data_IF_793375331781
#
_entry.id   IF_793375331781
#
_cell.length_a   1.000
_cell.length_b   1.000
_cell.length_c   1.000
_cell.angle_alpha   90.00
_cell.angle_beta   90.00
_cell.angle_gamma   90.00
#
_symmetry.space_group_name_H-M   'P 1'
#
loop_
_entity.id
_entity.type
_entity.pdbx_description
1 polymer ?
#
# COMPACT_ATOMS: atom_id res chain seq x y z
N UNK A 1 -12.22 16.21 2.95
CA UNK A 1 -10.59 15.99 3.23
C UNK A 1 -9.51 16.46 2.07
N UNK A 2 -8.43 16.68 2.65
CA UNK A 2 -7.41 17.61 1.71
C UNK A 2 -6.22 16.25 1.82
N UNK A 3 -6.54 15.51 0.57
CA UNK A 3 -5.58 14.87 0.13
C UNK A 3 -5.81 14.42 -1.44
N UNK A 4 -5.01 13.85 -2.55
CA UNK A 4 -5.57 13.02 -3.77
C UNK A 4 -6.61 12.06 -3.66
N UNK A 5 -7.43 12.25 -4.44
CA UNK A 5 -8.84 12.23 -4.81
C UNK A 5 -8.94 10.57 -4.78
N UNK A 6 -7.85 10.13 -4.84
CA UNK A 6 -7.40 8.06 -5.28
C UNK A 6 -7.64 7.86 -4.02
N UNK A 7 -6.91 8.33 -2.74
CA UNK A 7 -6.69 8.34 -1.32
C UNK A 7 -8.07 8.42 -0.97
N UNK A 8 -8.86 9.31 -0.90
CA UNK A 8 -10.36 9.69 -0.70
C UNK A 8 -11.01 8.85 -0.81
N UNK A 9 -11.16 8.49 -2.01
CA UNK A 9 -11.77 7.23 -2.57
C UNK A 9 -12.32 5.97 -1.57
N UNK A 10 -10.50 5.57 -1.36
CA UNK A 10 -10.26 4.21 -1.26
C UNK A 10 -10.22 4.29 1.00
N UNK A 11 -9.86 5.44 1.37
CA UNK A 11 -9.41 5.67 2.58
C UNK A 11 -10.39 6.58 3.26
N UNK A 12 -11.38 7.44 2.72
CA UNK A 12 -12.34 8.32 2.99
C UNK A 12 -11.28 9.48 4.08
N UNK A 13 -11.80 10.02 5.48
CA UNK A 13 -10.72 10.55 6.28
C UNK A 13 -9.70 10.18 6.65
N UNK A 14 -9.43 9.46 6.53
CA UNK A 14 -8.12 8.73 6.77
C UNK A 14 -7.03 9.09 5.09
N UNK A 15 -7.47 9.61 4.15
CA UNK A 15 -6.55 9.43 3.49
C UNK A 15 -5.36 10.83 3.89
N UNK A 16 -5.92 11.57 4.52
CA UNK A 16 -4.70 12.84 4.49
C UNK A 16 -3.26 11.92 5.41
N UNK A 17 -3.60 10.88 6.39
CA UNK A 17 -2.57 10.20 7.04
C UNK A 17 -1.83 9.21 6.28
N UNK A 18 -2.77 8.64 5.49
CA UNK A 18 -1.94 7.50 4.33
C UNK A 18 -0.92 8.56 3.79
N UNK A 19 -1.31 9.66 3.18
CA UNK A 19 -0.54 10.63 1.86
C UNK A 19 0.90 11.39 2.88
N UNK A 20 0.37 11.24 4.38
CA UNK A 20 1.44 11.88 5.37
C UNK A 20 2.38 10.65 5.29
N UNK A 21 2.78 9.04 4.97
CA UNK A 21 3.42 8.61 4.93
C UNK A 21 4.54 9.03 3.87
N UNK A 22 3.56 9.09 2.71
CA UNK A 22 4.34 9.39 1.30
C UNK A 22 5.13 10.87 1.18
N UNK A 23 4.82 11.20 1.90
CA UNK A 23 5.47 13.12 1.87
C UNK A 23 6.33 12.92 3.13
N UNK A 24 6.54 11.79 4.25
CA UNK A 24 7.67 11.61 5.30
C UNK A 24 8.66 10.93 4.62
N UNK A 25 8.34 9.72 3.84
CA UNK A 25 9.06 8.80 3.19
C UNK A 25 8.91 8.91 1.68
N UNK A 26 9.78 9.24 0.94
CA UNK A 26 9.68 9.29 -0.63
C UNK A 26 9.25 7.98 -1.19
N UNK A 27 10.18 6.97 -0.59
CA UNK A 27 10.57 5.72 -1.18
C UNK A 27 8.85 5.28 -0.84
N UNK A 28 7.77 5.39 -0.03
CA UNK A 28 6.76 5.01 0.63
C UNK A 28 5.66 5.70 -0.81
N UNK A 29 6.46 7.07 -1.47
CA UNK A 29 5.55 7.71 -2.33
C UNK A 29 5.52 6.66 -3.73
N UNK A 30 6.70 5.34 -3.96
CA UNK A 30 6.62 4.55 -5.01
C UNK A 30 5.75 3.80 -5.35
N UNK A 31 5.09 3.32 -6.52
CA UNK A 31 3.89 2.21 -6.61
C UNK A 31 4.91 0.91 -6.80
N UNK A 32 4.37 0.34 -6.18
CA UNK A 32 4.64 -1.21 -5.93
C UNK A 32 5.04 -2.14 -6.93
N UNK A 33 4.33 -1.88 -7.94
CA UNK A 33 3.83 -2.36 -9.39
C UNK A 33 3.98 -1.12 -10.31
N UNK A 34 4.67 -1.37 -11.47
CA UNK A 34 4.64 0.14 -12.45
C UNK A 34 3.41 -0.07 -13.39
N UNK A 35 2.42 0.75 -13.41
CA UNK A 35 1.06 0.80 -13.74
C UNK A 35 -0.17 0.38 -12.92
N UNK A 36 0.12 -0.21 -11.28
CA UNK A 36 -0.85 -0.22 -10.50
C UNK A 36 -0.52 1.49 -9.90
N UNK A 37 -2.04 1.30 -9.04
CA UNK A 37 -1.74 2.92 -8.12
C UNK A 37 -1.48 2.85 -6.59
N UNK A 38 -1.18 1.62 -6.21
CA UNK A 38 -1.08 1.31 -4.86
C UNK A 38 0.27 1.76 -4.64
N UNK A 39 0.99 2.10 -4.02
CA UNK A 39 2.32 2.39 -3.14
C UNK A 39 2.71 1.75 -1.58
N UNK A 40 4.01 2.34 -1.47
CA UNK A 40 4.69 1.89 -0.04
C UNK A 40 3.86 2.35 0.84
N UNK A 41 3.18 3.52 1.09
CA UNK A 41 2.77 4.32 1.67
C UNK A 41 1.29 3.63 2.05
N UNK A 42 0.29 2.91 1.18
CA UNK A 42 -0.85 2.17 1.66
C UNK A 42 -0.51 0.91 1.45
N UNK A 43 0.16 0.02 1.97
CA UNK A 43 1.08 -1.60 2.60
C UNK A 43 1.63 -0.92 3.69
N UNK A 44 2.31 0.02 4.37
CA UNK A 44 2.64 0.72 5.44
C UNK A 44 1.29 1.04 6.08
N UNK A 45 0.36 1.78 5.51
CA UNK A 45 -0.85 2.34 6.33
C UNK A 45 -1.70 0.88 7.15
N UNK A 46 -1.66 0.06 5.71
CA UNK A 46 -2.12 -1.30 6.23
C UNK A 46 -2.01 -2.10 7.41
N UNK A 47 -0.75 -2.80 7.20
CA UNK A 47 0.06 -2.85 8.18
C UNK A 47 -0.20 -2.43 10.01
N UNK A 48 -0.02 -1.23 9.20
CA UNK A 48 0.01 -0.34 11.27
C UNK A 48 -1.05 -0.26 11.47
N UNK A 49 -2.42 0.07 10.85
CA UNK A 49 -3.72 0.65 11.24
C UNK A 49 -5.16 -0.07 10.65
N UNK A 50 -4.91 -1.23 9.82
CA UNK A 50 -5.97 -2.20 9.43
C UNK A 50 -6.03 -3.45 9.87
N UNK A 51 -5.02 -3.96 10.34
CA UNK A 51 -3.98 -5.14 10.76
C UNK A 51 -3.70 -6.38 9.52
N UNK A 52 -3.00 -5.72 8.75
CA UNK A 52 -2.74 -6.67 7.78
C UNK A 52 -1.71 -7.20 8.72
N UNK A 53 -1.09 -9.00 8.63
CA UNK A 53 -0.30 -9.57 9.41
C UNK A 53 1.15 -9.96 8.43
N UNK A 54 0.57 -9.96 6.77
CA UNK A 54 1.24 -10.95 5.95
C UNK A 54 1.50 -10.29 4.70
N UNK A 55 2.32 -10.82 3.49
CA UNK A 55 2.14 -10.39 2.20
C UNK A 55 0.94 -10.57 1.56
N UNK A 56 0.04 -12.00 2.02
CA UNK A 56 -0.65 -12.31 1.54
C UNK A 56 -2.35 -11.38 2.13
N UNK A 57 -2.08 -11.12 3.18
CA UNK A 57 -3.37 -10.06 3.23
C UNK A 57 -3.19 -8.29 2.89
N UNK A 58 -1.98 -8.22 2.87
CA UNK A 58 -1.31 -6.90 1.79
C UNK A 58 -2.44 -6.56 0.17
N UNK A 59 -1.42 -7.96 -0.58
CA UNK A 59 -1.97 -8.69 -1.73
C UNK A 59 -3.17 -8.67 -2.19
N UNK A 60 -3.64 -9.53 -1.13
CA UNK A 60 -4.72 -9.84 -1.93
C UNK A 60 -6.37 -9.87 -1.05
N UNK A 61 -6.11 -8.78 -0.29
CA UNK A 61 -7.49 -8.37 0.51
C UNK A 61 -7.09 -6.46 0.78
N UNK A 62 -6.14 -6.32 1.22
CA UNK A 62 -6.03 -4.91 1.53
C UNK A 62 -6.14 -4.23 0.37
N UNK A 63 -5.63 -4.78 -0.74
CA UNK A 63 -4.91 -3.59 -2.26
C UNK A 63 -5.63 -4.19 -3.42
N UNK A 64 -5.66 -5.98 -3.46
CA UNK A 64 -6.81 -6.27 -4.30
C UNK A 64 -5.40 -6.67 -5.85
N UNK A 65 -3.97 -6.29 -5.51
CA UNK A 65 -3.24 -6.64 -6.48
C UNK A 65 -3.32 -8.29 -7.27
N UNK A 66 -3.72 -8.67 -6.20
CA UNK A 66 -4.05 -10.26 -5.60
C UNK A 66 -4.69 -10.84 -7.01
N UNK A 67 -5.67 -9.96 -7.15
CA UNK A 67 -6.90 -10.29 -8.44
C UNK A 67 -6.22 -10.65 -9.48
N UNK A 68 -4.97 -10.17 -9.72
CA UNK A 68 -4.38 -10.54 -11.10
C UNK A 68 -3.25 -11.34 -10.48
N UNK A 69 -2.77 -12.45 -11.15
CA UNK A 69 -2.38 -13.66 -11.05
C UNK A 69 -0.82 -12.84 -11.40
N UNK A 70 -0.76 -12.30 -12.36
CA UNK A 70 0.58 -11.83 -12.69
C UNK A 70 0.93 -10.73 -11.87
N UNK A 71 0.16 -9.59 -11.55
CA UNK A 71 0.34 -8.28 -11.07
C UNK A 71 0.84 -8.88 -9.49
N UNK A 72 0.38 -9.51 -8.82
CA UNK A 72 0.70 -10.60 -7.39
C UNK A 72 1.54 -10.98 -7.64
N UNK A 73 2.43 -12.18 -8.47
CA UNK A 73 4.02 -12.42 -8.83
C UNK A 73 4.48 -11.21 -8.49
N UNK A 74 4.54 -10.32 -9.24
CA UNK A 74 5.61 -9.18 -9.69
C UNK A 74 5.59 -8.47 -8.61
N UNK A 75 4.61 -8.02 -7.97
CA UNK A 75 5.01 -7.46 -6.51
C UNK A 75 5.33 -7.98 -4.98
N UNK A 76 5.28 -9.25 -5.70
CA UNK A 76 5.32 -10.33 -4.16
C UNK A 76 6.41 -9.84 -3.60
N UNK A 77 7.87 -9.84 -3.99
CA UNK A 77 9.28 -9.47 -3.26
C UNK A 77 9.70 -8.31 -3.11
N UNK A 78 8.57 -6.99 -3.27
CA UNK A 78 8.62 -5.86 -3.31
C UNK A 78 7.91 -5.66 -1.80
N UNK A 79 6.60 -6.43 -1.44
CA UNK A 79 5.84 -6.36 -0.82
C UNK A 79 6.31 -7.51 0.52
N UNK A 80 7.30 -7.92 0.34
CA UNK A 80 7.83 -9.00 1.38
C UNK A 80 9.36 -8.08 1.82
N UNK A 81 9.58 -7.44 0.95
CA UNK A 81 11.09 -6.42 1.75
C UNK A 81 10.37 -5.68 2.47
N UNK A 82 9.47 -4.63 1.94
CA UNK A 82 8.54 -3.51 2.87
C UNK A 82 8.02 -4.38 4.11
N UNK A 83 7.46 -5.01 4.59
CA UNK A 83 7.05 -6.09 5.44
C UNK A 83 8.01 -6.26 6.84
N UNK A 84 9.68 -7.05 6.01
CA UNK A 84 10.47 -6.99 6.78
C UNK A 84 11.26 -5.85 7.39
N UNK A 85 10.63 -4.54 6.58
CA UNK A 85 11.57 -3.02 7.38
C UNK A 85 10.48 -2.32 8.08
N UNK A 86 9.51 -3.02 8.34
CA UNK A 86 8.28 -2.57 9.14
C UNK A 86 8.64 -2.98 10.35
N UNK A 87 8.46 -4.80 10.31
CA UNK A 87 8.91 -5.51 11.40
C UNK A 87 9.74 -5.08 12.58
#
# INVERSE_FOLDING_TARGET
VRAPRRLVRHYGTEAPAVQALAVRDPRLAERVLPGHPVTGAELVWALRHEGALDEADLLDRRTRVGLVPEDRAAALDAVRDLVGEVA
#
